data_IF_906670693955
#
_entry.id   IF_906670693955
#
_cell.length_a   1.000
_cell.length_b   1.000
_cell.length_c   1.000
_cell.angle_alpha   90.00
_cell.angle_beta   90.00
_cell.angle_gamma   90.00
#
_symmetry.space_group_name_H-M   'P 1'
#
loop_
_entity.id
_entity.type
_entity.pdbx_description
1 polymer ?
#
# COMPACT_ATOMS: atom_id res chain seq x y z
N UNK A 1 46.01 28.51 34.95
CA UNK A 1 45.66 29.97 34.33
C UNK A 1 44.32 29.80 33.18
N UNK A 2 43.20 29.79 33.44
CA UNK A 2 42.34 30.34 32.61
C UNK A 2 41.08 29.80 32.90
N UNK A 3 40.38 30.62 33.02
CA UNK A 3 38.79 30.12 33.67
C UNK A 3 38.30 30.74 32.80
N UNK A 4 37.12 29.37 32.19
CA UNK A 4 35.95 29.44 31.32
C UNK A 4 34.21 29.54 32.16
N UNK A 5 34.06 30.74 32.09
CA UNK A 5 32.69 31.04 32.56
C UNK A 5 31.60 29.99 32.49
N UNK A 6 30.57 30.05 33.54
CA UNK A 6 29.38 29.36 33.50
C UNK A 6 28.33 30.84 33.03
N UNK A 7 27.89 30.13 32.02
CA UNK A 7 26.69 30.56 31.55
C UNK A 7 25.53 29.84 31.64
N UNK A 8 24.88 30.23 32.62
CA UNK A 8 23.28 30.45 32.90
C UNK A 8 22.73 30.29 31.82
N UNK A 9 22.09 28.97 31.43
CA UNK A 9 20.89 29.11 30.42
C UNK A 9 19.74 29.62 30.77
N UNK A 10 18.83 30.81 31.50
CA UNK A 10 17.92 30.78 31.72
C UNK A 10 16.46 29.96 30.99
N UNK A 11 15.51 29.18 31.47
CA UNK A 11 14.63 28.52 30.80
C UNK A 11 13.30 29.37 31.23
N UNK A 12 13.38 30.09 30.02
CA UNK A 12 12.13 30.89 29.80
C UNK A 12 10.61 30.11 29.43
N UNK A 13 10.12 29.46 30.95
CA UNK A 13 8.74 28.70 30.51
C UNK A 13 7.92 29.33 30.30
N UNK A 14 6.87 29.71 28.54
CA UNK A 14 5.93 30.74 28.96
C UNK A 14 4.54 29.79 29.55
N UNK A 15 3.78 30.46 30.10
CA UNK A 15 3.31 29.92 30.86
C UNK A 15 2.07 29.74 30.09
N UNK A 16 1.50 28.54 30.05
CA UNK A 16 -0.02 27.90 29.07
C UNK A 16 -1.02 28.92 29.17
N UNK A 17 -1.16 29.86 30.14
CA UNK A 17 -2.46 30.60 30.37
C UNK A 17 -2.21 31.77 29.08
N UNK A 18 -0.61 31.86 28.67
CA UNK A 18 -1.13 33.02 27.54
C UNK A 18 -1.23 32.94 26.19
N UNK A 19 -1.49 31.74 25.60
CA UNK A 19 -1.50 30.28 24.65
C UNK A 19 -3.03 30.73 24.33
N UNK A 20 -3.67 30.28 25.14
CA UNK A 20 -5.30 30.47 25.28
C UNK A 20 -6.06 31.82 24.94
N UNK A 21 -5.38 33.29 25.07
CA UNK A 21 -5.64 34.47 24.45
C UNK A 21 -5.50 34.81 23.08
N UNK A 22 -4.53 33.77 22.24
CA UNK A 22 -4.24 34.45 20.90
C UNK A 22 -4.97 33.28 19.67
N UNK A 23 -5.76 32.45 20.28
CA UNK A 23 -6.15 31.92 19.29
C UNK A 23 -8.06 32.15 19.28
N UNK A 24 -8.14 33.04 19.76
CA UNK A 24 -9.27 33.85 19.56
C UNK A 24 -9.65 34.73 18.63
N UNK A 25 -8.79 35.57 18.04
CA UNK A 25 -8.93 36.47 17.11
C UNK A 25 -8.46 36.25 15.60
N UNK A 26 -8.21 34.68 15.16
CA UNK A 26 -8.02 34.22 13.55
C UNK A 26 -9.44 33.86 12.98
N UNK A 27 -10.47 34.80 13.20
CA UNK A 27 -11.77 34.99 12.59
C UNK A 27 -11.43 35.06 11.16
N UNK A 28 -10.98 33.99 10.29
CA UNK A 28 -11.16 33.25 9.44
C UNK A 28 -11.76 32.27 9.01
N UNK A 29 -12.88 31.69 9.07
CA UNK A 29 -14.34 30.91 8.66
C UNK A 29 -13.83 31.53 7.22
N UNK A 30 -13.33 31.14 6.32
CA UNK A 30 -13.51 31.26 4.94
C UNK A 30 -13.46 29.60 4.47
N UNK A 31 -14.52 29.19 4.55
CA UNK A 31 -15.03 27.94 3.98
C UNK A 31 -14.55 27.75 2.69
N UNK A 32 -13.37 27.18 2.41
CA UNK A 32 -12.38 26.86 0.87
C UNK A 32 -13.66 25.94 0.18
N UNK A 33 -14.54 26.88 -1.02
CA UNK A 33 -15.32 25.97 -1.77
C UNK A 33 -14.37 24.69 -2.42
N UNK A 34 -15.41 23.65 -1.82
CA UNK A 34 -14.82 22.25 -1.85
C UNK A 34 -14.49 22.30 -3.87
N UNK A 35 -13.43 22.26 -4.25
CA UNK A 35 -12.64 22.10 -5.64
C UNK A 35 -13.54 21.45 -6.45
N UNK A 36 -14.36 21.11 -6.75
CA UNK A 36 -15.20 20.60 -7.97
C UNK A 36 -14.54 20.27 -8.96
N UNK A 37 -13.31 18.94 -8.83
CA UNK A 37 -12.55 18.13 -10.18
C UNK A 37 -14.39 18.19 -11.12
N UNK A 38 -13.86 18.39 -12.39
CA UNK A 38 -14.48 18.02 -13.27
C UNK A 38 -14.59 16.29 -13.12
N UNK A 39 -15.75 16.09 -13.35
CA UNK A 39 -15.73 14.51 -13.40
C UNK A 39 -15.36 13.92 -14.77
N UNK A 40 -14.01 13.43 -15.02
CA UNK A 40 -13.38 12.87 -16.21
C UNK A 40 -14.77 12.51 -17.29
N UNK A 41 -15.11 13.10 -18.40
CA UNK A 41 -15.82 12.71 -19.22
C UNK A 41 -14.79 11.32 -19.79
N UNK A 42 -15.43 9.94 -19.16
CA UNK A 42 -15.25 9.22 -19.62
C UNK A 42 -15.58 9.00 -21.19
N UNK A 43 -14.83 8.52 -22.30
CA UNK A 43 -15.04 8.39 -23.57
C UNK A 43 -16.57 7.31 -23.28
N UNK A 44 -17.41 6.96 -24.19
CA UNK A 44 -18.55 5.76 -23.98
C UNK A 44 -18.39 4.69 -24.20
N UNK A 45 -16.76 5.03 -25.06
CA UNK A 45 -16.13 3.85 -25.70
C UNK A 45 -15.10 2.64 -24.56
N UNK A 46 -15.17 3.41 -23.58
CA UNK A 46 -13.98 2.49 -23.04
C UNK A 46 -14.82 1.50 -21.54
N UNK A 47 -14.39 0.06 -21.73
CA UNK A 47 -14.82 -0.61 -20.68
C UNK A 47 -15.13 -0.11 -19.21
N UNK A 48 -16.02 -0.59 -18.66
CA UNK A 48 -16.42 -0.37 -16.98
C UNK A 48 -14.89 -0.91 -16.54
N UNK A 49 -14.24 -0.20 -15.43
CA UNK A 49 -13.17 -0.69 -14.78
C UNK A 49 -13.29 -1.53 -13.54
N UNK A 50 -13.48 -2.48 -13.46
CA UNK A 50 -13.46 -3.55 -12.00
C UNK A 50 -11.87 -3.85 -11.07
N UNK A 51 -11.97 -3.80 -10.14
CA UNK A 51 -10.95 -4.10 -9.29
C UNK A 51 -11.28 -5.36 -8.28
N UNK A 52 -10.42 -6.29 -9.10
CA UNK A 52 -11.25 -7.91 -8.46
C UNK A 52 -10.20 -7.74 -7.28
N UNK A 53 -10.48 -7.11 -5.98
CA UNK A 53 -10.37 -6.93 -4.36
C UNK A 53 -11.10 -6.69 -3.44
N UNK A 54 -11.04 -7.25 -2.51
CA UNK A 54 -11.67 -6.36 -1.20
C UNK A 54 -11.10 -5.68 -0.32
N UNK A 55 -9.36 -5.61 -0.89
CA UNK A 55 -8.49 -4.83 0.26
C UNK A 55 -8.93 -3.21 0.20
N UNK A 56 -9.06 -2.45 1.24
CA UNK A 56 -8.89 -1.48 1.05
C UNK A 56 -7.95 -0.72 0.77
N UNK A 57 -6.54 -0.86 1.01
CA UNK A 57 -4.80 -0.54 0.65
C UNK A 57 -5.86 0.03 -1.74
N UNK A 58 -5.64 -1.58 -1.82
CA UNK A 58 -5.58 -1.21 -3.26
C UNK A 58 -6.59 -0.48 -4.20
N UNK A 59 -7.89 -0.31 -3.59
CA UNK A 59 -9.12 1.02 -3.57
C UNK A 59 -8.53 1.78 -3.10
N UNK A 60 -7.97 2.46 -2.23
CA UNK A 60 -7.34 4.10 -1.86
C UNK A 60 -6.38 3.81 -2.77
N UNK A 61 -5.36 3.17 -3.48
CA UNK A 61 -4.22 3.21 -4.54
C UNK A 61 -5.00 3.80 -5.47
N UNK A 62 -6.03 2.81 -6.05
CA UNK A 62 -6.64 2.74 -7.11
C UNK A 62 -7.60 4.18 -7.93
N UNK A 63 -7.73 4.62 -6.22
CA UNK A 63 -8.24 5.80 -6.36
C UNK A 63 -7.73 7.14 -6.69
N UNK A 64 -6.57 7.04 -6.59
CA UNK A 64 -5.30 7.91 -6.90
C UNK A 64 -5.53 8.57 -8.07
N UNK A 65 -5.65 7.37 -9.20
CA UNK A 65 -5.90 7.36 -10.92
C UNK A 65 -7.02 8.36 -11.33
N UNK A 66 -8.22 8.47 -10.09
CA UNK A 66 -9.35 9.52 -10.66
C UNK A 66 -9.81 8.75 -11.74
N UNK A 67 -9.84 7.45 -11.84
CA UNK A 67 -10.98 6.91 -13.34
C UNK A 67 -11.79 5.92 -12.30
N UNK A 68 -12.93 6.38 -12.50
CA UNK A 68 -14.48 5.24 -12.22
C UNK A 68 -13.92 4.06 -12.02
N UNK A 69 -14.10 3.00 -10.62
CA UNK A 69 -14.21 1.74 -10.90
C UNK A 69 -15.39 1.23 -10.18
N UNK A 70 -15.47 -0.04 -9.58
CA UNK A 70 -16.14 -0.52 -8.89
C UNK A 70 -15.10 -1.72 -8.12
N UNK A 71 -15.73 -2.25 -7.22
CA UNK A 71 -15.08 -3.16 -6.74
C UNK A 71 -15.40 -5.02 -6.42
N UNK A 72 -15.14 -6.00 -6.85
CA UNK A 72 -15.54 -6.96 -6.98
C UNK A 72 -14.65 -8.21 -6.16
N UNK A 73 -15.21 -8.82 -4.64
CA UNK A 73 -14.16 -9.71 -4.36
C UNK A 73 -14.23 -11.34 -5.39
N UNK A 74 -13.05 -11.39 -5.55
CA UNK A 74 -12.76 -12.70 -6.53
C UNK A 74 -13.18 -14.03 -5.93
N UNK A 75 -13.50 -14.11 -4.84
CA UNK A 75 -13.54 -15.52 -3.87
C UNK A 75 -12.97 -16.74 -4.59
N UNK A 76 -11.46 -16.58 -4.37
CA UNK A 76 -10.62 -18.02 -4.78
C UNK A 76 -10.07 -18.58 -3.93
N UNK A 77 -9.63 -19.86 -4.15
CA UNK A 77 -9.04 -20.49 -3.66
C UNK A 77 -7.27 -19.83 -3.33
N UNK A 78 -7.02 -19.04 -2.61
CA UNK A 78 -5.12 -18.43 -2.47
C UNK A 78 -4.24 -19.41 -1.62
N UNK A 79 -4.48 -20.86 -1.68
CA UNK A 79 -3.45 -21.74 -1.11
C UNK A 79 -2.34 -22.07 -2.24
N UNK A 80 -1.31 -22.35 -1.26
CA UNK A 80 -0.34 -22.62 -1.88
C UNK A 80 0.18 -23.93 -2.80
N UNK A 81 0.41 -24.00 -4.09
CA UNK A 81 0.11 -25.43 -4.67
C UNK A 81 1.68 -25.19 -5.02
N UNK A 82 1.89 -27.03 -4.44
CA UNK A 82 3.05 -27.40 -4.01
C UNK A 82 4.33 -26.75 -3.65
N UNK A 83 5.16 -26.21 -4.53
CA UNK A 83 6.58 -25.92 -4.54
C UNK A 83 6.76 -24.73 -5.41
N UNK A 84 5.61 -23.85 -5.33
CA UNK A 84 5.74 -22.75 -6.62
C UNK A 84 6.55 -21.76 -5.73
N UNK A 85 7.74 -20.99 -6.71
CA UNK A 85 7.86 -20.09 -5.61
C UNK A 85 7.74 -18.62 -5.61
N UNK A 86 7.62 -18.06 -4.69
CA UNK A 86 6.81 -16.49 -3.84
C UNK A 86 6.42 -15.95 -5.12
N UNK A 87 6.96 -15.85 -6.17
CA UNK A 87 6.71 -15.18 -7.17
C UNK A 87 5.79 -15.34 -8.24
N UNK A 88 5.97 -17.12 -8.38
CA UNK A 88 4.95 -17.71 -9.31
C UNK A 88 3.87 -17.76 -8.65
N UNK A 89 3.44 -17.84 -7.00
CA UNK A 89 1.98 -17.63 -6.56
C UNK A 89 1.69 -16.58 -6.61
N UNK A 90 2.50 -15.20 -6.82
CA UNK A 90 1.84 -13.65 -6.59
C UNK A 90 0.89 -14.03 -7.97
N UNK A 91 1.94 -14.02 -9.63
CA UNK A 91 1.17 -14.26 -10.92
C UNK A 91 0.26 -14.67 -10.84
N UNK A 92 0.22 -16.46 -9.85
CA UNK A 92 -0.89 -17.13 -10.37
C UNK A 92 -2.08 -16.99 -9.73
N UNK A 93 -2.19 -16.44 -8.65
CA UNK A 93 -2.87 -15.15 -7.67
C UNK A 93 -3.74 -14.28 -8.32
N UNK A 94 -2.53 -13.25 -8.66
CA UNK A 94 -3.07 -12.31 -9.84
C UNK A 94 -4.04 -12.21 -10.77
N UNK A 95 -3.57 -13.72 -11.51
CA UNK A 95 -4.45 -13.92 -12.56
C UNK A 95 -6.07 -14.38 -12.16
N UNK A 96 -5.78 -15.55 -11.23
CA UNK A 96 -6.53 -16.18 -11.40
C UNK A 96 -8.09 -15.34 -10.01
N UNK A 97 -7.38 -14.07 -9.68
CA UNK A 97 -7.99 -13.43 -9.02
C UNK A 97 -9.06 -12.58 -10.21
N UNK A 98 -8.24 -12.23 -11.65
CA UNK A 98 -8.35 -11.95 -12.37
C UNK A 98 -9.84 -12.24 -13.17
N UNK A 99 -9.14 -12.97 -13.73
CA UNK A 99 -10.26 -14.43 -14.20
C UNK A 99 -11.28 -14.64 -13.75
N UNK A 100 -11.34 -14.39 -12.46
CA UNK A 100 -12.42 -14.94 -11.75
C UNK A 100 -13.74 -13.71 -11.71
N UNK A 101 -12.97 -12.49 -11.79
CA UNK A 101 -13.72 -11.20 -12.24
C UNK A 101 -14.58 -11.18 -13.49
N UNK A 102 -13.54 -11.42 -14.43
CA UNK A 102 -13.84 -11.40 -16.16
C UNK A 102 -14.95 -11.90 -16.25
N UNK A 103 -15.40 -13.58 -15.52
CA UNK A 103 -16.03 -14.46 -16.09
C UNK A 103 -17.69 -13.77 -15.31
N UNK A 104 -17.71 -12.63 -14.13
CA UNK A 104 -18.79 -12.67 -13.74
C UNK A 104 -18.71 -11.22 -14.49
N UNK A 105 -17.62 -10.22 -14.79
CA UNK A 105 -17.88 -9.06 -15.64
C UNK A 105 -17.68 -8.91 -17.24
N UNK A 106 -18.44 -9.49 -17.78
CA UNK A 106 -18.05 -9.42 -19.58
C UNK A 106 -18.08 -8.26 -20.18
N UNK A 107 -16.47 -8.04 -20.87
CA UNK A 107 -16.44 -7.03 -21.52
C UNK A 107 -15.98 -6.04 -20.60
N UNK A 108 -16.19 -5.80 -19.61
CA UNK A 108 -14.99 -5.05 -18.32
C UNK A 108 -13.34 -5.09 -18.32
N UNK A 109 -12.87 -4.08 -18.07
CA UNK A 109 -11.66 -3.84 -17.60
C UNK A 109 -11.15 -4.32 -16.38
N UNK A 110 -10.86 -5.41 -16.20
CA UNK A 110 -10.81 -6.28 -14.67
C UNK A 110 -9.20 -5.97 -14.52
N UNK A 111 -8.29 -5.73 -13.34
CA UNK A 111 -7.72 -5.84 -12.86
C UNK A 111 -7.77 -6.53 -11.47
N UNK A 112 -6.70 -7.77 -11.56
CA UNK A 112 -6.24 -8.78 -10.01
C UNK A 112 -5.14 -8.07 -9.94
N UNK A 113 -4.35 -8.18 -8.51
CA UNK A 113 -2.82 -8.10 -7.73
C UNK A 113 -3.47 -9.16 -6.90
N UNK A 114 -1.69 -9.11 -6.47
CA UNK A 114 -1.57 -10.40 -5.45
C UNK A 114 -0.20 -9.55 -5.35
N UNK A 115 0.15 -10.09 -3.71
CA UNK A 115 1.57 -10.06 -3.23
C UNK A 115 2.14 -10.98 -2.26
N UNK A 116 3.15 -11.49 -2.37
CA UNK A 116 3.86 -12.20 -1.70
C UNK A 116 5.01 -11.67 -0.97
N UNK A 117 5.19 -11.77 0.39
CA UNK A 117 6.26 -11.34 1.17
C UNK A 117 7.10 -12.44 1.48
N UNK A 118 8.50 -12.57 1.19
CA UNK A 118 9.42 -13.57 1.52
C UNK A 118 10.71 -13.45 1.66
N UNK A 119 11.47 -13.94 2.70
CA UNK A 119 12.76 -13.33 3.26
C UNK A 119 13.44 -15.28 4.01
N UNK A 120 14.33 -15.42 2.95
CA UNK A 120 14.80 -16.90 3.51
C UNK A 120 14.09 -17.92 2.57
N UNK A 121 13.44 -17.77 1.61
CA UNK A 121 12.59 -19.07 0.83
C UNK A 121 11.48 -19.28 2.44
N UNK A 122 11.13 -18.56 3.34
CA UNK A 122 9.62 -18.67 4.27
C UNK A 122 8.81 -17.37 3.74
N UNK A 123 7.97 -17.38 3.34
CA UNK A 123 6.91 -16.58 2.93
C UNK A 123 5.96 -16.07 4.36
N UNK A 124 5.77 -14.97 4.47
CA UNK A 124 5.21 -14.11 5.34
C UNK A 124 3.62 -13.77 4.70
N UNK A 125 2.86 -14.30 5.28
CA UNK A 125 1.35 -13.61 5.29
C UNK A 125 0.82 -12.77 5.96
N UNK A 126 0.13 -12.59 6.08
CA UNK A 126 -1.51 -11.41 6.83
C UNK A 126 -0.95 -12.21 8.66
N UNK A 127 -0.20 -11.53 9.51
CA UNK A 127 -0.38 -11.84 11.09
C UNK A 127 -1.90 -12.43 11.52
N UNK A 128 -3.06 -11.67 10.80
CA UNK A 128 -4.16 -11.74 11.73
C UNK A 128 -4.39 -11.72 13.31
N UNK A 129 -3.04 -11.88 14.43
CA UNK A 129 -3.25 -11.73 15.60
C UNK A 129 -2.03 -10.52 15.93
N UNK A 130 -2.02 -9.57 16.97
CA UNK A 130 -1.18 -9.15 17.94
C UNK A 130 0.21 -10.03 17.77
N UNK A 131 0.32 -11.47 18.76
CA UNK A 131 1.17 -11.69 19.00
C UNK A 131 1.83 -12.26 18.10
N UNK A 132 0.81 -12.81 16.84
CA UNK A 132 1.89 -13.26 15.22
C UNK A 132 2.67 -12.28 14.65
N UNK A 133 1.93 -11.04 14.40
CA UNK A 133 2.41 -9.52 14.23
C UNK A 133 4.17 -9.37 14.74
N UNK A 134 3.89 -9.20 15.97
CA UNK A 134 5.34 -9.08 17.18
C UNK A 134 6.55 -10.33 16.57
N UNK A 135 5.87 -11.86 16.54
CA UNK A 135 6.44 -12.71 16.32
C UNK A 135 7.73 -12.62 15.14
N UNK A 136 6.21 -12.19 13.76
CA UNK A 136 6.70 -11.85 12.52
C UNK A 136 8.10 -10.71 12.26
N UNK A 137 7.70 -9.60 12.97
CA UNK A 137 8.38 -8.48 13.30
C UNK A 137 10.06 -8.83 13.41
N UNK A 138 10.02 -9.62 15.15
CA UNK A 138 10.73 -10.21 15.61
C UNK A 138 11.81 -10.82 14.54
N UNK A 139 10.99 -12.00 14.01
CA UNK A 139 11.44 -13.01 12.50
C UNK A 139 12.76 -12.13 11.56
N UNK A 140 11.93 -10.64 10.92
CA UNK A 140 12.17 -9.89 10.12
C UNK A 140 12.85 -8.64 10.93
N UNK A 141 13.53 -8.60 12.01
CA UNK A 141 14.36 -7.75 11.96
C UNK A 141 16.08 -8.10 12.33
N UNK A 142 16.09 -6.92 11.45
CA UNK A 142 17.36 -6.75 10.86
C UNK A 142 17.91 -7.54 9.59
N UNK A 143 16.89 -8.15 8.64
CA UNK A 143 16.46 -8.74 7.26
C UNK A 143 16.03 -8.16 6.42
N UNK A 144 16.46 -8.71 5.13
CA UNK A 144 16.12 -8.39 3.76
C UNK A 144 14.79 -9.21 3.48
N UNK A 145 13.77 -8.62 3.23
CA UNK A 145 12.14 -9.08 3.11
C UNK A 145 12.16 -8.80 1.21
N UNK A 146 11.55 -9.08 0.28
CA UNK A 146 11.12 -9.10 -0.93
C UNK A 146 9.62 -9.11 -0.85
N UNK A 147 9.20 -8.18 -0.90
CA UNK A 147 7.50 -8.34 -1.41
C UNK A 147 7.68 -8.34 -3.14
N UNK A 148 6.91 -9.87 -3.79
CA UNK A 148 6.55 -9.98 -5.10
C UNK A 148 5.19 -9.36 -5.29
N UNK A 149 5.16 -8.41 -6.15
CA UNK A 149 3.53 -8.01 -5.99
C UNK A 149 3.05 -7.98 -7.80
N UNK A 150 2.57 -8.84 -7.76
CA UNK A 150 1.73 -9.60 -9.37
C UNK A 150 0.20 -8.38 -9.60
N UNK A 151 0.36 -8.04 -10.80
CA UNK A 151 -0.45 -7.20 -11.57
C UNK A 151 -1.13 -8.36 -12.82
N UNK A 152 -2.73 -8.39 -13.10
CA UNK A 152 -3.10 -8.64 -14.16
C UNK A 152 -4.03 -8.46 -14.62
N UNK A 153 -3.76 -7.62 -15.89
CA UNK A 153 -4.97 -6.73 -16.03
C UNK A 153 -5.75 -7.06 -17.63
N UNK A 154 -6.88 -7.48 -17.31
CA UNK A 154 -8.07 -8.30 -18.92
C UNK A 154 -8.58 -7.32 -19.15
N UNK A 155 -8.63 -6.94 -20.46
CA UNK A 155 -9.72 -6.45 -21.48
C UNK A 155 -10.38 -7.00 -21.59
N UNK A 156 -11.72 -7.07 -21.26
CA UNK A 156 -12.50 -8.10 -21.79
C UNK A 156 -13.65 -7.58 -22.79
N UNK A 157 -13.11 -6.76 -23.67
CA UNK A 157 -13.24 -6.30 -24.89
C UNK A 157 -12.77 -6.58 -26.24
N UNK A 158 -11.53 -6.73 -25.73
CA UNK A 158 -10.54 -7.35 -26.64
C UNK A 158 -10.37 -8.85 -26.73
N UNK A 159 -10.65 -9.40 -25.09
CA UNK A 159 -9.88 -10.72 -25.13
C UNK A 159 -8.42 -10.68 -24.79
N UNK A 160 -7.82 -9.27 -24.68
CA UNK A 160 -6.06 -9.24 -24.34
C UNK A 160 -6.07 -9.81 -22.78
N UNK A 161 -4.99 -10.36 -22.31
CA UNK A 161 -4.36 -10.37 -20.61
C UNK A 161 -3.10 -9.85 -20.87
N UNK A 162 -2.80 -8.80 -19.81
CA UNK A 162 -1.55 -8.21 -19.43
C UNK A 162 -1.24 -8.60 -18.20
N UNK A 163 -0.06 -8.80 -17.70
CA UNK A 163 0.73 -9.46 -16.67
C UNK A 163 2.21 -8.00 -16.46
N UNK A 164 2.14 -8.56 -15.12
CA UNK A 164 3.69 -7.79 -14.28
C UNK A 164 3.62 -7.95 -13.19
N UNK A 165 5.30 -8.76 -12.83
CA UNK A 165 5.77 -8.67 -11.63
C UNK A 165 6.13 -7.41 -10.92
N UNK A 166 6.26 -6.58 -9.81
CA UNK A 166 7.06 -5.55 -9.59
C UNK A 166 7.31 -6.11 -8.14
N UNK A 167 8.84 -6.69 -8.06
CA UNK A 167 9.47 -6.98 -7.23
C UNK A 167 9.75 -5.31 -5.65
N UNK A 168 9.64 -5.48 -4.21
CA UNK A 168 9.87 -4.30 -3.75
C UNK A 168 10.80 -5.17 -2.80
N UNK A 169 12.02 -4.96 -2.55
CA UNK A 169 12.78 -4.83 -1.64
C UNK A 169 12.90 -4.10 -0.31
N UNK A 170 12.76 -4.70 0.88
CA UNK A 170 12.58 -3.59 1.69
C UNK A 170 13.63 -4.25 2.58
N UNK A 171 14.75 -3.27 3.33
CA UNK A 171 15.42 -3.78 4.19
C UNK A 171 14.81 -3.04 5.75
N UNK A 172 14.64 -4.27 7.03
CA UNK A 172 13.94 -4.16 8.31
C UNK A 172 15.71 -3.72 9.24
N UNK A 173 15.22 -2.34 9.74
CA UNK A 173 16.40 -1.98 10.97
C UNK A 173 16.89 -3.09 11.76
N UNK A 174 17.55 -3.18 12.68
CA UNK A 174 17.60 -4.43 13.84
C UNK A 174 16.40 -3.56 14.65
N UNK A 175 15.59 -4.50 14.90
CA UNK A 175 14.42 -4.03 16.06
C UNK A 175 14.41 -4.72 17.39
N UNK A 176 14.36 -3.39 18.69
CA UNK A 176 14.05 -4.43 19.88
C UNK A 176 12.49 -5.26 19.94
N UNK A 177 12.32 -5.89 21.23
CA UNK A 177 10.77 -6.39 21.41
C UNK A 177 10.30 -5.12 21.61
N UNK A 178 10.30 -4.12 22.26
CA UNK A 178 9.95 -3.14 22.84
C UNK A 178 9.12 -1.96 21.79
N UNK A 179 10.07 -1.53 20.89
CA UNK A 179 9.99 -1.20 19.56
C UNK A 179 8.63 -1.55 18.78
N UNK A 180 8.98 -3.14 18.35
CA UNK A 180 7.90 -3.80 17.65
C UNK A 180 6.81 -4.05 18.81
N UNK A 181 6.89 -3.97 19.94
CA UNK A 181 4.92 -4.10 20.86
C UNK A 181 4.97 -2.56 20.20
N UNK A 182 5.52 -1.66 20.39
CA UNK A 182 4.73 -0.36 20.43
C UNK A 182 4.45 -0.12 18.82
N UNK A 183 5.08 -0.45 18.06
CA UNK A 183 4.39 -0.25 16.41
C UNK A 183 2.90 -0.93 16.73
N UNK A 184 3.30 -2.30 16.84
CA UNK A 184 1.98 -3.30 16.86
C UNK A 184 1.08 -2.39 17.53
N UNK A 185 1.05 -2.59 18.29
CA UNK A 185 -0.13 -1.72 19.28
C UNK A 185 -0.91 0.14 18.89
N UNK A 186 -0.03 0.89 17.68
CA UNK A 186 -0.59 1.95 17.24
C UNK A 186 -0.99 2.14 15.96
N UNK A 187 0.05 0.57 15.15
CA UNK A 187 -0.34 0.95 13.28
C UNK A 187 -1.47 0.06 13.41
N UNK A 188 -1.43 -1.03 14.20
CA UNK A 188 -2.17 -2.25 13.85
C UNK A 188 -2.36 -3.24 12.26
N UNK A 189 -1.19 -3.99 12.43
CA UNK A 189 -0.60 -4.51 11.02
C UNK A 189 -1.05 -5.78 10.97
N UNK A 190 -2.35 -5.90 11.49
CA UNK A 190 -2.92 -7.18 11.66
C UNK A 190 -3.26 -8.09 9.94
N UNK A 191 -3.14 -7.30 9.09
CA UNK A 191 -4.35 -7.90 6.98
C UNK A 191 -3.12 -7.12 6.24
N UNK A 192 -1.85 -6.84 6.99
CA UNK A 192 -0.57 -6.92 6.06
C UNK A 192 0.16 -7.88 5.89
N UNK A 193 0.75 -8.05 4.60
CA UNK A 193 1.69 -9.38 4.73
C UNK A 193 3.08 -8.89 5.36
N UNK A 194 4.44 -9.25 5.69
CA UNK A 194 5.04 -8.45 6.45
C UNK A 194 4.92 -8.36 7.57
N UNK A 195 3.66 -7.81 8.74
CA UNK A 195 3.30 -7.12 9.62
C UNK A 195 3.88 -5.38 9.47
N UNK A 196 3.82 -5.00 8.13
CA UNK A 196 4.09 -3.91 8.66
C UNK A 196 3.53 -3.32 7.48
N UNK A 197 3.06 -1.42 7.64
CA UNK A 197 2.89 -0.66 7.03
C UNK A 197 3.57 0.67 6.18
N UNK A 198 4.31 0.58 5.34
CA UNK A 198 4.66 1.26 4.56
C UNK A 198 4.64 2.36 4.49
N UNK A 199 3.20 2.47 4.39
CA UNK A 199 2.49 4.06 4.05
C UNK A 199 2.15 4.64 5.59
N UNK A 200 2.47 4.23 6.93
CA UNK A 200 1.77 4.27 7.94
C UNK A 200 3.16 4.35 8.69
N UNK A 201 3.43 4.56 9.99
CA UNK A 201 4.21 4.01 10.93
C UNK A 201 5.42 3.13 10.74
N UNK A 202 5.10 2.21 10.29
CA UNK A 202 5.45 1.15 9.64
C UNK A 202 6.95 1.29 8.70
N UNK A 203 7.10 2.79 8.74
CA UNK A 203 8.20 3.59 7.45
C UNK A 203 9.43 3.38 8.68
N UNK A 204 9.08 3.70 9.84
CA UNK A 204 9.99 3.73 10.27
C UNK A 204 10.77 2.62 11.53
N UNK A 205 10.27 1.25 10.64
CA UNK A 205 10.69 0.11 11.15
C UNK A 205 11.95 -0.35 9.88
N UNK A 206 12.17 0.26 8.80
CA UNK A 206 12.56 0.08 7.77
C UNK A 206 14.23 0.86 7.59
N UNK A 207 15.20 0.60 7.22
CA UNK A 207 16.28 0.85 7.18
C UNK A 207 16.54 1.46 5.17
N UNK A 208 15.68 0.81 4.22
CA UNK A 208 15.92 0.85 3.22
C UNK A 208 14.71 0.03 2.50
N UNK A 209 14.14 0.75 1.64
CA UNK A 209 13.04 0.77 0.32
C UNK A 209 13.69 0.75 -0.85
N UNK A 210 13.52 -0.22 -1.62
CA UNK A 210 14.32 -0.08 -3.11
C UNK A 210 13.39 -0.89 -4.02
N UNK A 211 12.53 -0.58 -5.28
CA UNK A 211 11.95 -0.97 -6.25
C UNK A 211 11.26 0.02 -7.28
N UNK A 212 10.93 0.14 -8.26
CA UNK A 212 10.42 0.65 -9.92
C UNK A 212 9.18 0.95 -9.35
N UNK A 213 8.46 0.86 -8.35
CA UNK A 213 6.98 1.25 -8.57
C UNK A 213 6.91 1.62 -6.42
N UNK A 214 6.75 2.66 -6.03
CA UNK A 214 6.62 2.73 -4.47
C UNK A 214 5.05 2.40 -4.28
N UNK A 215 4.09 2.22 -5.04
CA UNK A 215 2.83 2.04 -4.88
C UNK A 215 2.88 0.31 -4.48
N UNK A 216 3.70 -0.26 -5.14
CA UNK A 216 3.82 -1.80 -4.98
C UNK A 216 3.52 -2.70 -4.41
N UNK A 217 4.62 -1.71 -2.91
CA UNK A 217 4.61 -2.54 -1.36
C UNK A 217 3.41 -2.39 -0.64
N UNK A 218 2.42 -1.28 -1.09
CA UNK A 218 1.22 -1.64 -1.02
C UNK A 218 0.06 -2.16 -1.22
N UNK A 219 0.75 -2.98 -2.57
CA UNK A 219 -0.11 -4.14 -3.32
C UNK A 219 -0.77 -3.13 -4.56
N UNK A 220 -0.37 -2.79 -4.84
CA UNK A 220 -0.99 -2.34 -6.29
C UNK A 220 -0.05 -1.16 -7.21
N UNK A 221 0.53 -1.59 -8.09
CA UNK A 221 1.59 -0.80 -8.46
C UNK A 221 0.90 -0.29 -9.76
N UNK A 222 1.04 1.15 -9.17
CA UNK A 222 0.02 2.07 -10.21
C UNK A 222 0.63 2.72 -11.38
N UNK A 223 2.56 2.81 -11.11
CA UNK A 223 3.22 3.32 -12.85
C UNK A 223 3.05 2.02 -13.58
N UNK A 224 2.77 0.76 -13.07
CA UNK A 224 2.80 0.14 -14.33
C UNK A 224 1.19 -0.04 -14.88
N UNK A 225 0.38 -0.34 -13.98
CA UNK A 225 -1.03 -0.06 -14.08
C UNK A 225 -1.44 0.97 -15.19
N UNK A 226 -0.87 1.90 -14.74
CA UNK A 226 -1.29 3.48 -15.70
C UNK A 226 -0.35 3.14 -16.94
N UNK A 227 0.39 2.67 -16.82
CA UNK A 227 0.58 2.21 -18.65
C UNK A 227 -0.26 0.86 -18.96
N UNK A 228 -0.73 0.04 -18.68
CA UNK A 228 -1.67 -0.79 -18.95
C UNK A 228 -3.24 -0.07 -18.84
N UNK A 229 -3.46 0.86 -18.70
CA UNK A 229 -5.01 1.44 -18.58
C UNK A 229 -4.79 2.14 -19.87
N UNK A 230 -3.89 3.01 -19.87
CA UNK A 230 -3.39 4.11 -21.13
C UNK A 230 -3.36 2.95 -22.35
N UNK A 231 -2.52 2.09 -22.78
CA UNK A 231 -2.50 1.08 -23.74
C UNK A 231 -4.18 0.97 -24.39
N UNK A 232 -4.96 0.30 -22.96
CA UNK A 232 -6.07 -0.05 -23.03
C UNK A 232 -7.62 1.17 -23.38
N UNK A 233 -6.52 2.34 -23.46
CA UNK A 233 -7.19 3.82 -23.90
C UNK A 233 -8.19 4.72 -22.75
N UNK A 234 -7.74 4.17 -21.56
CA UNK A 234 -8.20 5.25 -20.38
C UNK A 234 -6.93 6.33 -20.86
N UNK A 235 -8.30 7.55 -20.26
CA UNK A 235 -7.29 9.10 -20.08
C UNK A 235 -6.51 9.35 -18.76
N UNK A 236 -5.52 8.75 -19.24
CA UNK A 236 -4.66 8.71 -17.74
C UNK A 236 -3.12 9.95 -17.88
N UNK A 237 -3.16 10.85 -17.30
CA UNK A 237 -1.60 11.84 -17.93
C UNK A 237 -0.29 10.90 -18.30
#
# INVERSE_FOLDING_TARGET
>A
MMQWAEKQTRNDTIPLKQLSKRAQNFGLQRSRPALRFPRPHMSPDLPPLVLGSSSRYRQELLSRLRVPFTTASPDIDESMLGHEAPREQAIRLARSKAEAIAARFPGACVIGSDQVASCGGHRYGKPGSRDAAIAQLAELSGRTVVFDTALCVIDGRRGTRHEALVPTEVVFRALSRPEIERYVDLDDPLDCAGAAKSESLGIALLERLSGDDPTALVGLPLIRLSALLRGIGYPLP
#
